data_IF_066141178491
#
_entry.id   IF_066141178491
#
_cell.length_a   1.000
_cell.length_b   1.000
_cell.length_c   1.000
_cell.angle_alpha   90.00
_cell.angle_beta   90.00
_cell.angle_gamma   90.00
#
_symmetry.space_group_name_H-M   'P 1'
#
loop_
_entity.id
_entity.type
_entity.pdbx_description
1 polymer ?
#
# COMPACT_ATOMS: atom_id res chain seq x y z
N UNK A 1 -7.83 -4.23 -26.21
CA UNK A 1 -9.10 -4.11 -26.79
C UNK A 1 -9.76 -3.49 -25.76
N UNK A 2 -10.41 -3.94 -23.95
CA UNK A 2 -11.36 -3.11 -23.57
C UNK A 2 -11.33 -1.78 -23.16
N UNK A 3 -9.83 -1.23 -23.04
CA UNK A 3 -9.47 0.45 -21.55
C UNK A 3 -10.01 1.18 -23.49
N UNK A 4 -9.90 0.82 -24.46
CA UNK A 4 -9.53 1.91 -25.69
C UNK A 4 -11.26 2.53 -25.53
N UNK A 5 -11.99 1.52 -25.55
CA UNK A 5 -13.98 1.19 -25.92
C UNK A 5 -13.95 2.32 -24.50
N UNK A 6 -13.51 2.20 -23.43
CA UNK A 6 -14.34 3.16 -21.91
C UNK A 6 -13.67 4.35 -22.33
N UNK A 7 -12.92 4.51 -22.83
CA UNK A 7 -12.22 5.84 -23.15
C UNK A 7 -13.15 6.40 -24.14
N UNK A 8 -13.40 5.96 -25.36
CA UNK A 8 -14.30 6.82 -26.13
C UNK A 8 -15.49 7.13 -25.65
N UNK A 9 -16.32 6.01 -25.00
CA UNK A 9 -17.64 6.33 -24.28
C UNK A 9 -17.64 7.67 -23.16
N UNK A 10 -17.01 7.55 -22.62
CA UNK A 10 -16.69 8.59 -21.63
C UNK A 10 -16.52 10.10 -22.44
N UNK A 11 -15.29 9.99 -23.85
CA UNK A 11 -15.51 11.53 -24.06
C UNK A 11 -16.98 11.58 -25.05
N UNK A 12 -17.55 10.73 -25.32
CA UNK A 12 -19.07 11.00 -25.93
C UNK A 12 -19.94 11.45 -24.88
N UNK A 13 -19.87 10.70 -23.51
CA UNK A 13 -20.92 11.16 -22.39
C UNK A 13 -20.57 12.74 -22.11
N UNK A 14 -18.96 13.61 -22.14
CA UNK A 14 -19.04 14.44 -21.66
C UNK A 14 -18.30 15.40 -22.71
N UNK A 15 -19.17 15.27 -24.41
CA UNK A 15 -19.61 16.02 -25.34
C UNK A 15 -20.92 16.18 -25.04
N UNK A 16 -21.53 15.02 -25.13
CA UNK A 16 -23.21 15.54 -24.48
C UNK A 16 -23.37 16.72 -23.57
N UNK A 17 -22.77 16.22 -22.34
CA UNK A 17 -22.41 17.09 -21.19
C UNK A 17 -22.98 18.66 -21.29
N UNK A 18 -21.43 18.93 -21.93
CA UNK A 18 -21.21 20.28 -23.02
C UNK A 18 -22.07 20.73 -23.46
N UNK A 19 -22.79 20.03 -24.86
CA UNK A 19 -24.05 20.47 -25.42
C UNK A 19 -25.15 20.72 -24.46
N UNK A 20 -25.77 20.08 -24.23
CA UNK A 20 -26.62 20.01 -23.36
C UNK A 20 -26.48 21.49 -22.14
N UNK A 21 -25.54 21.08 -21.64
CA UNK A 21 -25.08 22.74 -21.03
C UNK A 21 -24.80 24.19 -21.48
N UNK A 22 -24.41 23.91 -22.50
CA UNK A 22 -24.47 24.92 -23.78
C UNK A 22 -25.75 25.43 -24.07
N UNK A 23 -26.80 24.74 -24.24
CA UNK A 23 -27.74 24.55 -25.00
C UNK A 23 -29.28 25.42 -23.39
N UNK A 24 -28.99 25.11 -22.56
CA UNK A 24 -29.25 25.61 -21.34
C UNK A 24 -29.18 27.39 -21.00
N UNK A 25 -27.85 27.46 -21.38
CA UNK A 25 -27.40 28.56 -21.52
C UNK A 25 -27.80 29.32 -21.84
N UNK A 26 -27.49 29.46 -23.48
CA UNK A 26 -28.30 29.96 -24.37
C UNK A 26 -30.10 30.78 -24.42
N UNK A 27 -31.03 29.05 -24.13
CA UNK A 27 -31.88 29.16 -23.52
C UNK A 27 -32.27 30.10 -22.50
N UNK A 28 -31.61 29.71 -21.23
CA UNK A 28 -31.77 30.79 -20.32
C UNK A 28 -31.48 32.16 -20.17
N UNK A 29 -30.45 32.69 -21.04
CA UNK A 29 -29.51 33.79 -21.17
C UNK A 29 -30.70 34.33 -22.48
N UNK A 30 -30.55 34.27 -23.37
CA UNK A 30 -31.57 34.29 -24.39
C UNK A 30 -32.64 34.55 -24.90
N UNK A 31 -33.45 33.76 -24.42
CA UNK A 31 -34.87 33.72 -24.68
C UNK A 31 -35.91 33.72 -23.40
N UNK A 32 -35.73 33.30 -22.04
CA UNK A 32 -35.94 33.41 -21.15
C UNK A 32 -35.61 34.53 -20.34
N UNK A 33 -37.06 35.64 -19.69
CA UNK A 33 -36.94 36.99 -19.06
C UNK A 33 -36.88 36.70 -17.63
N UNK A 34 -37.17 35.09 -17.09
CA UNK A 34 -37.39 34.88 -16.05
C UNK A 34 -35.93 35.36 -14.85
N UNK A 35 -36.00 36.09 -14.16
CA UNK A 35 -34.57 36.64 -13.31
C UNK A 35 -34.36 35.55 -12.14
N UNK A 36 -35.17 34.73 -12.12
CA UNK A 36 -35.48 34.05 -10.98
C UNK A 36 -34.48 32.74 -11.46
N UNK A 37 -34.92 32.29 -12.30
CA UNK A 37 -33.98 31.17 -13.57
C UNK A 37 -32.48 31.36 -13.60
N UNK A 38 -32.20 32.67 -14.33
CA UNK A 38 -31.16 32.87 -14.28
C UNK A 38 -30.54 32.74 -13.74
N UNK A 39 -30.55 33.61 -12.09
CA UNK A 39 -30.05 33.54 -10.68
C UNK A 39 -29.51 31.78 -10.46
N UNK A 40 -30.60 30.83 -10.55
CA UNK A 40 -30.65 29.47 -9.94
C UNK A 40 -29.76 29.07 -10.93
N UNK A 41 -30.24 29.37 -12.81
CA UNK A 41 -28.63 28.73 -13.10
C UNK A 41 -27.20 29.11 -13.21
N UNK A 42 -27.41 30.49 -12.84
CA UNK A 42 -25.74 30.81 -12.29
C UNK A 42 -25.12 30.35 -11.57
N UNK A 43 -25.84 30.17 -9.82
CA UNK A 43 -24.97 29.46 -9.29
C UNK A 43 -25.21 28.33 -9.32
N UNK A 44 -26.20 27.30 -10.25
CA UNK A 44 -25.84 26.12 -9.81
C UNK A 44 -24.48 25.61 -11.32
N UNK A 45 -23.98 26.12 -12.01
CA UNK A 45 -23.17 26.80 -12.52
C UNK A 45 -21.45 26.70 -12.30
N UNK A 46 -21.65 27.58 -11.01
CA UNK A 46 -20.68 28.27 -9.90
C UNK A 46 -20.26 27.23 -8.95
N UNK A 47 -21.00 26.31 -8.25
CA UNK A 47 -21.56 25.26 -7.96
C UNK A 47 -20.51 23.88 -8.37
N UNK A 48 -20.70 23.95 -9.97
CA UNK A 48 -20.49 22.59 -10.65
C UNK A 48 -18.98 23.08 -10.66
N UNK A 49 -18.69 24.19 -11.43
CA UNK A 49 -17.18 24.80 -11.32
C UNK A 49 -16.25 24.31 -10.18
N UNK A 50 -17.13 25.01 -9.07
CA UNK A 50 -16.19 24.91 -8.02
C UNK A 50 -15.96 23.62 -7.72
N UNK A 51 -16.79 22.70 -7.45
CA UNK A 51 -17.03 21.23 -7.33
C UNK A 51 -15.38 20.63 -8.14
N UNK A 52 -15.49 20.78 -9.60
CA UNK A 52 -14.31 20.55 -10.49
C UNK A 52 -13.27 21.04 -10.37
N UNK A 53 -12.96 22.23 -9.61
CA UNK A 53 -11.58 23.09 -9.31
C UNK A 53 -11.21 22.20 -7.75
N UNK A 54 -11.97 22.29 -6.71
CA UNK A 54 -11.59 21.56 -5.84
C UNK A 54 -11.67 19.76 -6.28
N UNK A 55 -12.12 19.50 -6.75
CA UNK A 55 -11.35 17.81 -7.66
C UNK A 55 -10.16 17.96 -7.96
N UNK A 56 -10.10 18.97 -8.87
CA UNK A 56 -9.02 19.45 -9.84
C UNK A 56 -7.57 19.65 -8.43
N UNK A 57 -7.77 20.79 -7.81
CA UNK A 57 -6.97 21.32 -6.77
C UNK A 57 -7.16 20.87 -5.41
N UNK A 58 -8.14 20.41 -4.87
CA UNK A 58 -8.33 19.80 -3.47
C UNK A 58 -7.74 18.87 -3.25
N UNK A 59 -7.01 17.70 -4.91
CA UNK A 59 -6.42 16.75 -4.18
C UNK A 59 -4.92 17.45 -4.38
N UNK A 60 -4.37 18.13 -5.21
CA UNK A 60 -2.68 18.52 -4.99
C UNK A 60 -2.58 19.27 -3.29
N UNK A 61 -3.45 19.57 -2.64
CA UNK A 61 -3.09 20.31 -1.30
C UNK A 61 -3.22 19.37 -0.12
N UNK A 62 -3.70 17.95 -0.42
CA UNK A 62 -3.15 16.75 -0.15
C UNK A 62 -2.02 16.28 -0.49
N UNK A 63 -0.92 17.09 -0.01
CA UNK A 63 0.30 16.50 -0.35
C UNK A 63 0.27 14.85 0.48
N UNK A 64 0.37 13.92 -0.38
CA UNK A 64 0.91 12.31 -0.02
C UNK A 64 2.57 13.19 1.06
N UNK A 65 2.43 12.73 2.08
CA UNK A 65 3.84 13.05 2.79
C UNK A 65 5.00 12.84 1.66
N UNK A 66 5.93 13.21 0.91
CA UNK A 66 7.03 13.28 -0.34
C UNK A 66 7.25 11.70 0.31
N UNK A 67 6.92 10.83 -0.60
CA UNK A 67 7.03 9.21 -0.18
C UNK A 67 8.78 9.63 -0.59
N UNK A 68 9.49 9.82 0.91
CA UNK A 68 10.79 9.45 0.55
C UNK A 68 10.96 8.14 0.02
N UNK A 69 11.84 8.08 -1.11
CA UNK A 69 11.90 6.86 -2.01
C UNK A 69 12.76 5.55 -1.25
N UNK A 70 11.95 5.04 -0.04
CA UNK A 70 11.99 4.44 0.75
C UNK A 70 13.12 3.22 0.08
N UNK A 71 14.41 3.30 0.45
CA UNK A 71 15.43 1.97 0.05
C UNK A 71 14.52 0.40 -0.06
N UNK A 72 15.27 0.45 -1.44
CA UNK A 72 13.63 -0.85 -2.16
C UNK A 72 14.69 -1.90 -1.14
N UNK A 73 13.95 -2.29 -0.31
CA UNK A 73 14.53 -3.89 0.41
C UNK A 73 14.87 -5.02 -0.18
N UNK A 74 16.18 -5.36 0.03
CA UNK A 74 16.48 -5.84 -1.15
C UNK A 74 17.31 -7.17 -0.39
N UNK A 75 17.42 -7.15 1.01
CA UNK A 75 17.70 -8.42 1.89
C UNK A 75 17.27 -8.44 3.43
N UNK A 76 17.15 -9.86 4.33
CA UNK A 76 16.96 -9.55 5.33
C UNK A 76 18.50 -10.08 6.02
N UNK A 77 18.65 -9.65 7.29
CA UNK A 77 19.57 -9.84 8.09
C UNK A 77 19.50 -10.32 9.39
N UNK A 78 19.90 -11.87 9.76
CA UNK A 78 19.72 -12.05 11.10
C UNK A 78 20.54 -11.79 11.65
N UNK A 79 20.16 -10.80 12.98
CA UNK A 79 20.90 -10.28 14.15
C UNK A 79 21.04 -11.37 15.19
N UNK A 80 22.55 -11.20 15.86
CA UNK A 80 22.73 -12.10 16.93
C UNK A 80 21.82 -11.12 18.18
N UNK A 81 22.38 -11.60 19.60
CA UNK A 81 21.76 -10.60 20.60
C UNK A 81 22.51 -9.26 21.07
N UNK A 82 23.93 -9.69 20.64
CA UNK A 82 24.72 -8.55 20.47
C UNK A 82 24.40 -7.10 19.62
N UNK A 83 23.28 -7.48 18.57
CA UNK A 83 23.22 -6.99 17.09
C UNK A 83 24.50 -6.58 16.49
N UNK A 84 25.00 -7.87 16.53
CA UNK A 84 25.76 -8.36 15.02
C UNK A 84 25.05 -9.44 13.85
N UNK A 85 25.65 -8.90 12.74
CA UNK A 85 25.00 -10.02 11.68
C UNK A 85 25.68 -11.21 11.59
N UNK A 86 24.84 -12.10 11.84
CA UNK A 86 25.24 -13.35 11.36
C UNK A 86 25.03 -14.00 10.14
N UNK A 87 24.05 -13.66 9.45
CA UNK A 87 23.74 -14.21 8.17
C UNK A 87 22.50 -13.78 7.92
N UNK A 88 23.20 -13.20 6.39
CA UNK A 88 21.91 -12.42 5.28
C UNK A 88 21.62 -13.72 3.94
N UNK A 89 20.13 -12.68 4.05
CA UNK A 89 19.59 -13.47 2.59
C UNK A 89 19.08 -12.70 1.84
N UNK A 90 19.22 -12.66 0.56
CA UNK A 90 19.10 -11.70 -0.60
C UNK A 90 17.61 -12.11 -0.81
N UNK A 91 17.06 -10.94 -0.77
CA UNK A 91 15.33 -10.86 -1.45
C UNK A 91 15.23 -10.21 -2.68
N UNK A 92 16.01 -10.08 -3.28
CA UNK A 92 15.43 -8.92 -4.79
C UNK A 92 15.50 -9.87 -5.82
N UNK A 93 13.95 -9.70 -6.69
CA UNK A 93 13.65 -10.75 -7.72
C UNK A 93 12.72 -11.61 -6.40
N UNK A 94 12.58 -11.49 -5.59
CA UNK A 94 11.63 -12.97 -5.09
C UNK A 94 10.23 -12.22 -4.63
N UNK A 95 9.38 -12.99 -4.62
CA UNK A 95 7.40 -12.34 -4.96
C UNK A 95 7.07 -12.81 -3.49
N UNK A 96 7.61 -13.61 -3.13
CA UNK A 96 6.80 -14.60 -1.62
C UNK A 96 8.22 -15.45 -0.99
N UNK A 97 7.91 -15.51 0.22
CA UNK A 97 9.40 -16.10 1.05
C UNK A 97 8.77 -16.77 2.36
N UNK A 98 9.08 -18.08 2.81
CA UNK A 98 8.48 -18.42 3.74
C UNK A 98 9.79 -18.52 5.03
N UNK A 99 9.50 -18.07 5.96
CA UNK A 99 10.10 -18.05 7.02
C UNK A 99 9.72 -18.78 7.76
N UNK A 100 10.45 -19.76 8.21
CA UNK A 100 10.07 -20.62 9.56
C UNK A 100 11.61 -21.56 9.81
N UNK A 101 11.30 -23.32 9.90
CA UNK A 101 12.49 -24.36 9.46
C UNK A 101 12.20 -25.45 8.66
N UNK A 102 13.36 -25.56 7.89
CA UNK A 102 13.49 -26.49 6.93
C UNK A 102 13.47 -27.98 7.63
N UNK A 103 12.83 -28.89 7.09
CA UNK A 103 13.09 -30.24 7.39
C UNK A 103 12.79 -31.25 6.21
N UNK A 104 12.52 -32.47 6.13
CA UNK A 104 12.69 -33.38 5.29
C UNK A 104 11.99 -33.27 4.35
N UNK A 105 10.27 -32.69 4.57
CA UNK A 105 9.45 -32.48 3.80
C UNK A 105 9.34 -31.36 3.20
N UNK A 106 9.71 -30.46 3.75
CA UNK A 106 9.56 -28.49 3.69
C UNK A 106 10.66 -28.35 3.40
N UNK A 107 10.84 -27.23 2.48
CA UNK A 107 11.79 -26.14 2.05
C UNK A 107 11.50 -25.02 2.35
N UNK A 108 12.28 -24.48 3.81
CA UNK A 108 11.69 -22.54 3.45
C UNK A 108 13.06 -21.72 3.12
N UNK A 109 12.67 -20.80 2.28
CA UNK A 109 13.65 -19.75 1.56
C UNK A 109 14.37 -18.89 2.65
N UNK A 110 13.70 -18.73 3.74
CA UNK A 110 14.01 -18.23 5.06
C UNK A 110 14.72 -18.97 6.23
N UNK A 111 15.51 -19.91 6.19
CA UNK A 111 15.54 -20.96 7.54
C UNK A 111 16.43 -20.63 8.10
N UNK A 112 15.50 -20.75 10.03
CA UNK A 112 16.05 -20.37 10.97
C UNK A 112 16.34 -21.80 11.74
N UNK A 113 16.55 -23.09 10.83
CA UNK A 113 16.80 -24.05 11.82
C UNK A 113 18.16 -23.72 12.80
N UNK A 114 19.10 -23.06 12.01
CA UNK A 114 20.02 -22.89 12.71
C UNK A 114 20.29 -21.93 13.51
N UNK A 115 19.53 -21.39 13.78
CA UNK A 115 19.41 -20.12 14.76
C UNK A 115 18.86 -20.30 16.60
N UNK A 116 20.06 -19.71 17.31
CA UNK A 116 20.07 -20.18 19.11
C UNK A 116 18.40 -20.44 19.48
N UNK A 117 17.38 -19.58 18.76
CA UNK A 117 16.05 -19.47 18.98
C UNK A 117 14.88 -20.30 18.10
N UNK A 118 15.45 -21.53 17.44
CA UNK A 118 15.05 -22.08 16.59
C UNK A 118 14.08 -23.46 17.15
N UNK A 119 13.68 -24.05 18.33
CA UNK A 119 13.33 -24.15 18.90
C UNK A 119 11.30 -23.66 19.91
N UNK A 120 11.60 -22.42 19.28
CA UNK A 120 10.75 -21.39 19.47
C UNK A 120 9.94 -20.78 17.70
N UNK A 121 10.70 -21.69 16.84
CA UNK A 121 10.27 -21.70 15.55
C UNK A 121 9.16 -22.42 14.60
N UNK A 122 7.88 -22.01 14.68
CA UNK A 122 6.69 -23.73 13.58
C UNK A 122 8.12 -23.36 12.29
N UNK A 123 7.59 -24.73 11.50
CA UNK A 123 7.98 -25.05 10.38
C UNK A 123 7.65 -24.20 9.20
N UNK A 124 6.47 -24.07 8.86
CA UNK A 124 5.82 -22.44 8.32
C UNK A 124 5.38 -21.22 9.74
N UNK A 125 6.10 -20.32 9.96
CA UNK A 125 6.18 -19.35 10.88
C UNK A 125 5.60 -18.18 10.46
N UNK A 126 5.91 -17.46 8.96
CA UNK A 126 5.48 -16.47 8.89
C UNK A 126 5.98 -16.54 7.39
N UNK A 127 4.85 -15.64 6.49
CA UNK A 127 5.38 -15.63 4.89
C UNK A 127 5.76 -14.16 4.46
N UNK A 128 6.40 -13.61 3.57
CA UNK A 128 6.95 -12.33 3.15
C UNK A 128 6.32 -12.13 1.69
N UNK A 129 5.73 -11.46 1.54
CA UNK A 129 4.77 -11.38 0.19
C UNK A 129 5.19 -9.87 -0.20
N UNK A 130 5.57 -9.79 -2.06
CA UNK A 130 5.95 -8.77 -2.12
C UNK A 130 4.67 -8.08 -3.26
N UNK A 131 3.75 -7.34 -2.93
CA UNK A 131 2.59 -7.04 -3.39
C UNK A 131 2.82 -5.25 -4.04
N UNK A 132 2.54 -4.94 -4.89
CA UNK A 132 2.50 -4.00 -5.75
C UNK A 132 4.07 -2.79 -5.24
N UNK A 133 4.57 -3.17 -5.43
CA UNK A 133 6.04 -2.72 -5.01
C UNK A 133 6.23 -2.81 -3.77
N UNK A 134 5.41 -3.17 -2.52
CA UNK A 134 5.56 -3.32 -1.29
C UNK A 134 5.96 -4.70 -0.89
N UNK A 135 6.95 -4.79 0.10
CA UNK A 135 7.07 -6.32 1.55
C UNK A 135 5.06 -6.25 2.07
N UNK A 136 5.01 -7.24 2.43
CA UNK A 136 4.08 -7.51 3.86
C UNK A 136 4.90 -8.86 4.55
N UNK A 137 4.68 -8.66 5.71
CA UNK A 137 4.81 -10.07 6.90
C UNK A 137 3.18 -10.45 6.86
N UNK A 138 3.24 -11.55 7.26
CA UNK A 138 1.93 -12.24 7.26
C UNK A 138 2.64 -14.04 8.75
N UNK A 139 1.72 -13.60 9.88
CA UNK A 139 2.05 -15.08 10.54
C UNK A 139 1.14 -16.07 10.34
N UNK A 140 1.37 -17.34 9.77
CA UNK A 140 0.77 -18.11 9.72
C UNK A 140 0.28 -19.30 10.90
N UNK A 141 -0.11 -18.13 11.64
CA UNK A 141 -0.89 -19.17 13.23
C UNK A 141 0.64 -20.08 13.88
N UNK A 142 1.67 -19.29 13.76
CA UNK A 142 2.82 -19.59 14.60
C UNK A 142 2.63 -19.82 16.11
N UNK A 143 3.51 -20.60 16.17
CA UNK A 143 3.23 -21.32 17.69
C UNK A 143 3.48 -20.33 19.25
N UNK A 144 4.49 -19.21 18.64
CA UNK A 144 5.17 -18.11 19.64
C UNK A 144 5.00 -16.70 18.63
N UNK A 145 4.23 -16.24 17.48
CA UNK A 145 3.63 -15.32 17.37
C UNK A 145 5.50 -14.42 16.26
N UNK A 146 4.60 -13.67 15.28
CA UNK A 146 5.20 -12.42 14.98
C UNK A 146 5.30 -11.19 15.52
N UNK A 147 6.66 -10.50 15.56
CA UNK A 147 6.52 -9.17 16.22
C UNK A 147 7.06 -8.38 14.89
N UNK A 148 6.72 -7.13 15.15
CA UNK A 148 7.61 -6.34 14.41
C UNK A 148 7.94 -4.59 15.13
N UNK A 149 8.85 -4.60 14.67
CA UNK A 149 9.55 -3.54 15.54
C UNK A 149 9.94 -1.92 13.98
N UNK A 150 9.09 -1.29 13.89
CA UNK A 150 9.27 -0.32 13.35
C UNK A 150 10.64 0.56 13.46
N UNK A 151 11.33 1.28 12.11
CA UNK A 151 11.93 2.04 12.34
C UNK A 151 12.55 3.13 13.30
N UNK A 152 12.73 3.32 14.38
CA UNK A 152 12.86 4.64 14.79
C UNK A 152 11.89 4.44 16.11
N UNK A 153 10.83 3.37 16.07
CA UNK A 153 10.19 2.81 17.31
C UNK A 153 11.56 2.50 18.59
N UNK A 154 10.95 2.43 19.89
CA UNK A 154 11.24 1.76 20.83
C UNK A 154 11.07 0.94 21.09
N UNK A 155 9.33 0.21 20.74
CA UNK A 155 9.11 -1.17 21.29
C UNK A 155 8.75 -2.17 19.84
N UNK A 156 8.90 -3.31 20.37
CA UNK A 156 7.93 -4.24 19.14
C UNK A 156 7.00 -4.44 19.79
N UNK A 157 5.89 -4.94 18.77
CA UNK A 157 4.54 -4.77 18.66
C UNK A 157 3.91 -6.42 18.49
N UNK A 158 3.52 -7.17 18.91
CA UNK A 158 2.98 -8.33 17.66
C UNK A 158 2.22 -8.58 16.20
N UNK A 159 2.13 -8.94 15.52
CA UNK A 159 1.07 -8.82 14.86
C UNK A 159 -0.05 -9.13 15.30
N UNK A 160 -1.61 -8.87 14.32
CA UNK A 160 -2.43 -9.03 15.14
C UNK A 160 -2.94 -10.26 13.77
N UNK A 161 -2.99 -11.14 13.43
CA UNK A 161 -3.03 -12.50 13.47
C UNK A 161 -4.44 -12.40 11.66
N UNK A 162 -4.66 -11.39 11.55
CA UNK A 162 -5.80 -10.99 10.83
C UNK A 162 -5.52 -10.11 9.58
N UNK A 163 -4.65 -9.68 9.93
CA UNK A 163 -3.99 -9.25 7.93
C UNK A 163 -2.50 -8.82 7.97
N UNK A 164 -2.07 -8.84 6.84
CA UNK A 164 -0.38 -8.69 6.62
C UNK A 164 -0.12 -7.11 6.81
N UNK A 165 0.82 -7.33 7.82
CA UNK A 165 1.64 -6.01 7.99
C UNK A 165 2.60 -5.34 6.59
N UNK A 166 2.47 -4.09 6.50
CA UNK A 166 3.56 -3.78 5.60
C UNK A 166 4.79 -3.43 6.58
N UNK A 167 6.09 -3.98 5.55
CA UNK A 167 7.60 -3.92 5.97
C UNK A 167 8.17 -3.11 5.42
N UNK A 168 8.95 -2.50 5.93
CA UNK A 168 9.92 -1.10 5.43
C UNK A 168 11.45 -1.45 5.78
N UNK A 169 12.20 -0.89 4.96
CA UNK A 169 13.79 -0.54 5.07
C UNK A 169 14.03 -0.55 6.66
N UNK A 170 15.11 -0.68 7.27
CA UNK A 170 15.51 -0.72 8.82
C UNK A 170 14.47 -0.83 9.58
N UNK A 171 13.24 -2.05 9.58
CA UNK A 171 12.02 -2.34 10.30
C UNK A 171 13.29 -3.82 10.67
N UNK A 172 12.73 -4.01 12.34
CA UNK A 172 13.20 -5.56 12.87
C UNK A 172 11.75 -6.66 13.08
N UNK A 173 12.03 -7.51 12.16
CA UNK A 173 10.89 -8.35 11.95
C UNK A 173 11.63 -9.88 13.48
N UNK A 174 10.73 -9.98 14.19
CA UNK A 174 11.14 -11.01 15.49
C UNK A 174 10.09 -11.91 15.02
N UNK A 175 10.93 -13.25 14.19
CA UNK A 175 10.14 -14.51 14.45
C UNK A 175 10.24 -14.95 15.66
N UNK A 176 9.15 -15.55 16.52
CA UNK A 176 9.45 -15.85 17.76
C UNK A 176 10.55 -14.79 18.47
N UNK A 177 11.40 -15.23 18.81
CA UNK A 177 12.15 -14.53 19.95
C UNK A 177 13.74 -14.27 18.44
N UNK A 178 13.49 -14.26 17.35
CA UNK A 178 14.88 -14.46 16.41
C UNK A 178 14.35 -12.90 16.10
N UNK A 179 15.54 -12.05 15.74
CA UNK A 179 15.36 -10.87 14.96
C UNK A 179 16.28 -10.93 13.83
N UNK A 180 15.46 -10.38 12.37
CA UNK A 180 15.71 -9.96 11.24
C UNK A 180 15.67 -8.67 11.09
N UNK A 181 16.59 -8.02 10.46
CA UNK A 181 16.72 -6.68 10.54
C UNK A 181 16.33 -6.65 8.78
N UNK A 182 15.39 -5.54 8.15
CA UNK A 182 15.25 -5.61 6.87
C UNK A 182 15.68 -4.29 5.87
N UNK A 183 16.38 -4.43 5.45
CA UNK A 183 17.13 -3.76 4.29
C UNK A 183 17.16 -4.06 2.75
#
# INVERSE_FOLDING_TARGET
>A
MLSEKKSVWVTVVNVLIALVAAFTLVYTYIWNTNVALRLFVAVFFIIGLAGMAWRKYGRAAVSAPAVKKEAAITKLALLGDDGERIKEWYIHGETSLLIGKSSSDLEVQIDLSGTEYAALVSKQHAVLNYVSGNWYIEDLESSNGVGIKKRGESGKRLLNGDAPEQVHSGDTLYIANTRLLVK
#
